data_IF_356579393797
#
_entry.id   IF_356579393797
#
_cell.length_a   1.000
_cell.length_b   1.000
_cell.length_c   1.000
_cell.angle_alpha   90.00
_cell.angle_beta   90.00
_cell.angle_gamma   90.00
#
_symmetry.space_group_name_H-M   'P 1'
#
loop_
_entity.id
_entity.type
_entity.pdbx_description
1 polymer ?
#
# COMPACT_ATOMS: atom_id res chain seq x y z
N UNK A 1 -29.08 -51.38 -3.21
CA UNK A 1 -28.11 -50.01 -3.76
C UNK A 1 -28.34 -48.78 -3.45
N UNK A 2 -27.57 -48.35 -3.08
CA UNK A 2 -27.47 -46.86 -2.64
C UNK A 2 -25.84 -46.12 -2.86
N UNK A 3 -25.05 -46.15 -4.13
CA UNK A 3 -24.14 -45.25 -3.91
C UNK A 3 -23.65 -43.93 -3.16
N UNK A 4 -22.92 -43.84 -2.07
CA UNK A 4 -22.47 -42.59 -1.86
C UNK A 4 -21.89 -41.80 -2.74
N UNK A 5 -22.03 -40.64 -3.81
CA UNK A 5 -21.00 -40.36 -4.12
C UNK A 5 -20.40 -38.80 -3.30
N UNK A 6 -19.14 -39.20 -3.07
CA UNK A 6 -18.19 -38.17 -2.38
C UNK A 6 -18.00 -36.75 -3.31
N UNK A 7 -18.38 -35.86 -3.07
CA UNK A 7 -17.95 -34.79 -3.81
C UNK A 7 -16.68 -34.49 -3.42
N UNK A 8 -15.42 -34.40 -3.84
CA UNK A 8 -14.41 -33.87 -3.43
C UNK A 8 -13.95 -32.91 -4.53
N UNK A 9 -14.47 -31.19 -3.92
CA UNK A 9 -14.11 -29.91 -4.04
C UNK A 9 -12.89 -30.08 -3.72
N UNK A 10 -12.02 -29.96 -4.70
CA UNK A 10 -10.59 -29.32 -4.95
C UNK A 10 -10.37 -27.80 -4.67
N UNK A 11 -10.15 -27.07 -3.66
CA UNK A 11 -9.69 -25.93 -3.59
C UNK A 11 -8.43 -25.50 -4.14
N UNK A 12 -8.98 -25.06 -5.29
CA UNK A 12 -7.75 -24.15 -6.24
C UNK A 12 -7.35 -23.17 -5.17
N UNK A 13 -6.94 -22.86 -4.39
CA UNK A 13 -6.18 -21.43 -3.80
C UNK A 13 -4.88 -21.16 -4.96
N UNK A 14 -5.01 -20.28 -5.52
CA UNK A 14 -4.26 -19.99 -6.46
C UNK A 14 -3.43 -18.79 -5.89
N UNK A 15 -2.52 -19.25 -5.45
CA UNK A 15 -0.95 -18.35 -4.58
C UNK A 15 -0.46 -17.75 -5.56
N UNK A 16 -1.18 -16.20 -5.84
CA UNK A 16 -0.14 -15.39 -6.71
C UNK A 16 0.58 -14.49 -5.77
N UNK A 17 1.19 -15.19 -5.48
CA UNK A 17 3.12 -15.06 -4.97
C UNK A 17 3.20 -13.52 -5.41
N UNK A 18 2.54 -12.62 -5.72
CA UNK A 18 3.01 -11.05 -5.62
C UNK A 18 3.70 -10.59 -4.55
N UNK A 19 5.06 -10.55 -4.80
CA UNK A 19 5.99 -9.83 -3.74
C UNK A 19 5.31 -8.98 -2.84
N UNK A 20 5.33 -9.12 -1.57
CA UNK A 20 4.69 -8.12 -0.53
C UNK A 20 5.93 -7.59 -0.15
N UNK A 21 5.42 -6.10 -0.11
CA UNK A 21 5.94 -4.90 0.52
C UNK A 21 5.53 -4.55 1.66
N UNK A 22 6.20 -3.68 2.57
CA UNK A 22 5.49 -2.52 3.56
C UNK A 22 5.66 -1.44 3.02
N UNK A 23 6.04 -0.79 1.99
CA UNK A 23 5.75 0.36 1.10
C UNK A 23 5.56 0.52 0.01
N UNK A 24 5.05 1.12 -0.85
CA UNK A 24 4.44 1.48 -1.96
C UNK A 24 3.99 3.05 -1.95
N UNK A 25 4.34 3.01 -3.48
CA UNK A 25 4.00 4.67 -3.64
C UNK A 25 3.83 4.19 -5.56
N UNK A 26 2.62 5.48 -5.60
CA UNK A 26 2.19 5.68 -7.22
C UNK A 26 3.27 6.66 -7.69
N UNK A 27 3.79 6.59 -9.15
CA UNK A 27 4.44 7.02 -9.98
C UNK A 27 4.46 7.60 -11.45
N UNK A 28 4.93 8.76 -11.62
CA UNK A 28 4.53 9.16 -12.97
C UNK A 28 5.60 8.35 -13.84
N UNK A 29 5.18 8.45 -15.40
CA UNK A 29 6.12 7.63 -16.19
C UNK A 29 7.35 8.62 -16.20
N UNK A 30 8.45 7.51 -16.59
CA UNK A 30 9.98 8.38 -16.20
C UNK A 30 10.42 9.35 -15.30
N UNK A 31 9.49 9.57 -14.13
CA UNK A 31 9.61 10.42 -12.58
C UNK A 31 10.95 9.64 -12.32
N UNK A 32 12.34 10.19 -11.93
CA UNK A 32 12.85 9.72 -10.30
C UNK A 32 12.78 10.21 -9.38
N UNK A 33 11.20 10.32 -8.83
CA UNK A 33 11.02 10.21 -7.28
C UNK A 33 9.01 9.82 -7.44
N UNK A 34 8.90 9.46 -6.41
CA UNK A 34 7.58 9.32 -6.20
C UNK A 34 6.62 10.17 -6.03
N UNK A 35 5.33 9.84 -6.91
CA UNK A 35 4.12 11.04 -6.40
C UNK A 35 3.55 10.78 -5.11
N UNK A 36 4.00 12.22 -4.54
CA UNK A 36 2.94 12.04 -3.34
C UNK A 36 1.30 12.48 -3.53
N UNK A 37 0.76 13.22 -4.62
CA UNK A 37 -0.69 13.37 -4.85
C UNK A 37 -1.53 12.11 -5.42
N UNK A 38 -0.60 11.04 -5.85
CA UNK A 38 -1.19 10.25 -6.55
C UNK A 38 -1.30 8.93 -5.61
N UNK A 39 0.08 8.85 -4.48
CA UNK A 39 -0.30 7.89 -3.60
C UNK A 39 -1.04 8.61 -2.61
N UNK A 40 -1.37 9.82 -2.40
CA UNK A 40 -2.72 10.38 -0.96
C UNK A 40 -4.13 9.56 -1.99
N UNK A 41 -4.48 10.14 -3.02
CA UNK A 41 -5.46 9.36 -3.67
C UNK A 41 -5.47 8.10 -3.53
N UNK A 42 -4.59 7.06 -3.92
CA UNK A 42 -4.99 6.07 -3.39
C UNK A 42 -5.44 5.51 -1.69
N UNK A 43 -4.61 6.21 -1.10
CA UNK A 43 -4.87 6.06 0.36
C UNK A 43 -6.41 6.24 0.76
N UNK A 44 -6.93 7.85 -0.22
CA UNK A 44 -8.31 8.04 0.21
C UNK A 44 -9.26 7.21 -0.94
N UNK A 45 -8.88 6.44 -1.29
CA UNK A 45 -9.86 5.91 -1.92
C UNK A 45 -10.16 4.50 -1.20
N UNK A 46 -8.95 3.88 -0.62
CA UNK A 46 -9.09 2.54 0.30
C UNK A 46 -9.63 1.88 1.42
N UNK A 47 -10.48 3.17 2.04
CA UNK A 47 -11.48 3.00 2.81
C UNK A 47 -11.00 3.12 4.57
N UNK A 48 -9.55 3.09 4.77
CA UNK A 48 -8.68 2.91 5.69
C UNK A 48 -8.01 1.86 5.72
N UNK A 49 -8.03 1.20 4.85
CA UNK A 49 -6.71 0.38 4.61
C UNK A 49 -5.48 0.68 4.94
N UNK A 50 -4.92 1.81 3.87
CA UNK A 50 -4.08 2.40 4.24
C UNK A 50 -3.76 3.75 4.78
N UNK A 51 -2.22 4.08 5.18
CA UNK A 51 -2.24 4.96 5.61
C UNK A 51 -0.38 5.55 4.81
N UNK A 52 -1.00 6.87 4.59
CA UNK A 52 -0.18 7.32 3.67
C UNK A 52 1.18 8.06 4.61
N UNK A 53 2.51 7.87 4.41
CA UNK A 53 3.30 8.72 5.31
C UNK A 53 4.16 9.90 4.63
N UNK A 54 4.16 10.96 5.29
CA UNK A 54 4.84 11.66 5.06
C UNK A 54 6.59 12.04 4.70
N UNK A 55 6.99 10.59 5.51
CA UNK A 55 8.61 10.17 6.18
C UNK A 55 9.12 10.26 4.34
N UNK A 56 10.45 10.91 3.79
CA UNK A 56 11.36 10.77 2.90
C UNK A 56 12.05 9.62 3.06
N UNK A 57 11.76 8.80 2.31
CA UNK A 57 12.40 7.88 1.92
C UNK A 57 13.53 7.64 0.88
N UNK A 58 14.95 7.43 1.47
CA UNK A 58 15.79 7.64 0.30
C UNK A 58 17.02 6.10 -0.49
N UNK A 59 17.18 6.14 -1.33
CA UNK A 59 17.86 4.64 -1.59
C UNK A 59 18.74 4.18 -0.85
N UNK A 60 19.04 5.30 0.49
CA UNK A 60 20.02 4.75 1.65
C UNK A 60 18.98 3.59 2.62
N UNK A 61 17.60 4.08 2.63
CA UNK A 61 17.13 3.24 3.57
C UNK A 61 16.14 2.16 2.60
N UNK A 62 16.77 2.12 1.33
CA UNK A 62 16.18 0.69 0.22
C UNK A 62 14.91 1.16 -1.18
N UNK A 63 14.50 1.88 -0.77
CA UNK A 63 14.03 2.52 -1.54
C UNK A 63 14.50 2.68 -3.40
N UNK A 64 13.58 2.43 -4.31
CA UNK A 64 14.44 2.24 -5.64
C UNK A 64 13.93 3.98 -5.61
N UNK A 65 13.02 4.51 -5.85
CA UNK A 65 12.68 6.00 -6.04
C UNK A 65 12.63 6.67 -4.90
N UNK A 66 12.87 8.11 -4.63
CA UNK A 66 12.62 9.02 -3.40
C UNK A 66 11.82 9.56 -2.86
N UNK A 67 11.02 10.23 -2.20
CA UNK A 67 9.93 10.38 -1.83
C UNK A 67 9.03 10.01 -0.55
N UNK A 68 7.92 9.91 -0.72
CA UNK A 68 6.63 9.68 0.42
C UNK A 68 5.83 8.01 -0.31
N UNK A 69 5.63 7.27 0.71
CA UNK A 69 5.22 6.12 0.40
C UNK A 69 4.10 5.85 1.42
N UNK A 70 2.95 5.10 1.07
CA UNK A 70 1.86 4.53 1.83
C UNK A 70 2.29 3.05 2.06
N UNK A 71 1.66 2.61 3.14
CA UNK A 71 1.43 1.66 3.63
C UNK A 71 0.35 0.83 4.15
N UNK A 72 -0.03 -0.81 4.30
CA UNK A 72 -1.09 -1.37 4.57
C UNK A 72 -0.99 -1.06 6.28
N UNK A 73 -2.20 -1.73 6.67
CA UNK A 73 -2.59 -0.95 8.37
C UNK A 73 -2.34 -2.77 8.69
N UNK A 74 -1.54 -3.07 9.53
CA UNK A 74 -1.47 -4.38 10.49
C UNK A 74 -2.73 -4.56 11.34
N UNK A 75 -3.31 -5.30 11.28
CA UNK A 75 -4.59 -6.05 12.01
C UNK A 75 -6.06 -5.65 11.87
N UNK A 76 -6.57 -5.34 12.89
CA UNK A 76 -8.52 -5.07 12.26
C UNK A 76 -8.70 -3.95 11.46
N UNK A 77 -9.32 -4.79 10.21
CA UNK A 77 -9.69 -3.29 9.66
C UNK A 77 -10.68 -3.45 8.73
N UNK A 78 -11.71 -2.47 9.05
CA UNK A 78 -13.37 -2.74 8.25
C UNK A 78 -14.01 -3.92 8.57
N UNK A 79 -13.39 -4.47 10.34
CA UNK A 79 -14.67 -5.73 10.47
C UNK A 79 -14.02 -7.32 10.36
N UNK A 80 -12.14 -7.09 8.90
CA UNK A 80 -11.42 -8.16 8.64
C UNK A 80 -9.88 -7.66 9.25
N UNK A 81 -9.41 -8.50 9.39
CA UNK A 81 -7.86 -8.81 9.66
C UNK A 81 -7.18 -8.73 7.88
N UNK A 82 -6.26 -7.48 8.44
CA UNK A 82 -5.34 -6.99 7.54
C UNK A 82 -3.62 -7.41 7.71
N UNK A 83 -2.77 -8.24 6.99
CA UNK A 83 -1.36 -8.40 7.41
C UNK A 83 -0.22 -8.04 7.35
N UNK A 84 -0.88 -6.30 6.84
CA UNK A 84 -0.13 -5.29 7.06
C UNK A 84 0.60 -4.91 5.79
N UNK A 85 1.00 -5.89 4.34
CA UNK A 85 1.65 -5.93 3.41
C UNK A 85 0.79 -5.63 2.33
N UNK A 86 1.53 -5.01 1.25
CA UNK A 86 0.97 -4.30 -0.09
C UNK A 86 1.47 -5.04 -1.02
N UNK A 87 0.72 -5.52 -1.86
CA UNK A 87 1.01 -6.95 -2.92
C UNK A 87 1.35 -5.44 -4.07
N UNK A 88 2.50 -5.76 -4.91
CA UNK A 88 3.28 -4.29 -5.87
C UNK A 88 2.72 -4.60 -6.68
N UNK A 89 1.79 -5.76 -7.22
CA UNK A 89 0.52 -5.47 -8.55
C UNK A 89 -0.75 -5.07 -8.49
N UNK A 90 -1.51 -5.26 -7.04
CA UNK A 90 -2.28 -4.25 -6.22
C UNK A 90 -2.15 -2.91 -6.15
N UNK A 91 -1.02 -2.34 -6.11
CA UNK A 91 -0.75 -0.58 -5.52
C UNK A 91 -0.31 0.05 -7.39
N UNK A 92 0.12 -1.48 -8.55
CA UNK A 92 0.74 -0.99 -9.50
C UNK A 92 -1.34 -0.59 -10.19
N UNK A 93 -1.81 -1.82 -9.81
CA UNK A 93 -3.48 -1.78 -10.26
C UNK A 93 -4.09 -0.47 -9.42
N UNK A 94 -3.69 -0.55 -8.41
CA UNK A 94 -4.12 1.17 -7.71
C UNK A 94 -3.91 2.15 -8.03
N UNK A 95 -2.65 2.90 -8.83
CA UNK A 95 -1.96 3.89 -8.86
C UNK A 95 -2.52 4.07 -10.69
N UNK A 96 -2.59 2.79 -11.53
CA UNK A 96 -3.12 3.25 -12.69
C UNK A 96 -4.65 3.78 -12.45
N UNK A 97 -5.28 3.31 -11.97
CA UNK A 97 -7.01 3.46 -11.73
C UNK A 97 -7.08 4.93 -10.85
N UNK A 98 -5.90 5.45 -10.49
CA UNK A 98 -5.88 7.03 -10.03
C UNK A 98 -6.02 7.97 -11.70
N UNK A 99 -5.26 7.48 -12.46
CA UNK A 99 -5.32 8.53 -13.75
C UNK A 99 -6.54 9.10 -14.45
N UNK A 100 -6.75 10.27 -13.55
CA UNK A 100 -8.02 10.74 -14.33
C UNK A 100 -7.84 11.53 -15.56
N UNK A 101 -7.80 10.64 -16.32
CA UNK A 101 -7.63 11.18 -17.86
C UNK A 101 -6.68 12.48 -18.40
N UNK A 102 -5.24 12.55 -17.15
CA UNK A 102 -4.50 13.86 -17.36
C UNK A 102 -3.72 13.66 -18.61
N UNK A 103 -2.61 14.21 -19.05
CA UNK A 103 -1.47 13.84 -20.20
C UNK A 103 -0.60 13.02 -19.53
N UNK A 104 -0.44 12.92 -18.36
CA UNK A 104 0.57 12.06 -17.62
C UNK A 104 0.07 10.91 -16.88
N UNK A 105 0.75 9.25 -17.49
CA UNK A 105 0.38 8.47 -17.29
C UNK A 105 1.13 8.11 -15.79
N UNK A 106 0.03 7.99 -14.98
CA UNK A 106 0.61 7.17 -13.48
C UNK A 106 0.34 5.97 -13.42
N UNK A 107 1.09 5.22 -14.52
CA UNK A 107 1.15 3.85 -14.56
C UNK A 107 2.15 2.46 -14.23
N UNK A 108 2.41 3.51 -12.97
CA UNK A 108 3.63 3.04 -12.47
C UNK A 108 3.51 2.77 -10.60
N UNK A 109 3.40 1.53 -9.95
CA UNK A 109 4.07 1.51 -8.72
C UNK A 109 5.38 1.37 -8.16
N UNK A 110 6.21 2.20 -7.54
CA UNK A 110 7.03 1.26 -6.67
C UNK A 110 6.68 0.98 -5.34
N UNK A 111 7.04 0.15 -5.26
CA UNK A 111 7.36 -0.73 -3.76
C UNK A 111 8.66 -0.93 -2.98
N UNK A 112 8.98 -0.89 -1.93
CA UNK A 112 10.02 -2.14 -1.18
C UNK A 112 9.66 -2.41 0.10
N UNK A 113 10.83 -3.17 0.99
CA UNK A 113 10.13 -3.24 2.51
C UNK A 113 12.03 -3.02 3.06
N UNK A 114 11.56 -1.88 3.75
CA UNK A 114 13.39 -1.29 4.44
C UNK A 114 13.67 -2.23 5.27
N UNK A 115 15.05 -1.92 5.67
CA UNK A 115 15.94 -2.80 5.87
C UNK A 115 15.31 -3.52 7.94
N UNK A 116 15.66 -4.20 8.52
CA UNK A 116 15.56 -5.14 9.70
C UNK A 116 15.59 -3.62 10.97
N UNK A 117 14.67 -3.32 11.48
CA UNK A 117 14.89 -2.30 12.65
C UNK A 117 14.80 -0.92 12.17
N UNK A 118 14.28 -0.94 10.81
CA UNK A 118 13.71 0.28 10.55
C UNK A 118 12.40 0.46 10.48
N UNK A 119 11.57 1.75 11.07
CA UNK A 119 10.13 1.62 11.53
C UNK A 119 9.70 2.44 10.14
N UNK A 120 9.04 1.25 9.63
CA UNK A 120 8.46 1.71 7.82
C UNK A 120 7.04 2.69 8.12
N UNK A 121 6.32 2.31 9.26
CA UNK A 121 4.94 3.33 10.00
C UNK A 121 5.72 4.90 10.45
N UNK A 122 7.05 5.13 10.18
CA UNK A 122 7.30 6.44 11.02
C UNK A 122 6.44 7.48 9.74
N UNK A 123 5.76 8.66 10.53
CA UNK A 123 5.62 9.56 10.05
C UNK A 123 5.99 10.61 9.28
N UNK A 124 7.26 10.79 9.65
CA UNK A 124 8.33 11.96 9.51
C UNK A 124 8.92 12.79 10.70
N UNK A 125 9.49 13.54 10.92
CA UNK A 125 9.39 14.48 11.39
C UNK A 125 8.20 15.89 12.12
N UNK A 126 7.44 15.90 10.78
CA UNK A 126 5.86 16.57 10.80
C UNK A 126 4.81 15.65 11.37
N UNK A 127 4.94 14.38 11.68
CA UNK A 127 3.82 13.93 11.89
C UNK A 127 2.78 13.68 10.86
N UNK A 128 3.22 13.44 9.43
CA UNK A 128 2.30 14.00 8.45
C UNK A 128 1.52 12.46 7.62
N UNK A 129 1.45 11.78 8.84
CA UNK A 129 0.58 10.22 8.68
C UNK A 129 -0.97 10.57 8.10
N UNK A 130 -1.47 10.09 7.37
CA UNK A 130 -3.27 10.02 7.55
C UNK A 130 -3.73 8.56 6.62
N UNK A 131 -4.94 8.58 6.59
CA UNK A 131 -6.00 7.78 6.19
C UNK A 131 -7.50 8.07 5.69
N UNK A 132 -8.29 7.68 4.65
CA UNK A 132 -8.96 7.81 4.32
C UNK A 132 -9.87 8.38 5.45
N UNK A 133 -9.78 7.90 6.44
CA UNK A 133 -10.74 7.86 8.14
C UNK A 133 -10.49 8.55 8.96
N UNK A 134 -9.28 9.40 8.66
CA UNK A 134 -8.49 10.37 9.24
C UNK A 134 -7.55 11.39 8.88
N UNK A 135 -7.74 12.76 9.23
CA UNK A 135 -6.71 13.30 8.59
C UNK A 135 -5.32 13.43 9.45
N UNK A 136 -4.73 13.35 10.33
CA UNK A 136 -3.57 12.74 11.00
C UNK A 136 -3.96 11.33 11.63
N UNK A 137 -2.69 11.27 12.11
CA UNK A 137 -2.63 9.61 12.67
C UNK A 137 -1.22 9.02 13.04
N UNK A 138 -1.21 8.22 14.00
CA UNK A 138 -0.03 7.57 14.70
C UNK A 138 0.51 6.85 13.88
N UNK A 139 0.60 6.50 12.52
CA UNK A 139 1.17 5.66 11.78
C UNK A 139 0.92 4.43 11.63
N UNK A 140 -0.03 3.93 12.56
CA UNK A 140 -1.08 2.92 12.83
C UNK A 140 -2.27 3.11 12.43
N UNK A 141 -2.37 3.73 11.52
CA UNK A 141 -3.91 4.34 11.06
C UNK A 141 -4.88 4.97 12.47
N UNK A 142 -4.25 4.90 13.55
CA UNK A 142 -5.06 5.40 14.77
C UNK A 142 -5.04 6.75 14.82
N UNK A 143 -6.41 7.97 14.78
CA UNK A 143 -6.09 9.13 14.92
C UNK A 143 -5.74 9.62 16.13
N UNK A 144 -4.62 10.69 15.47
CA UNK A 144 -4.57 11.57 16.57
C UNK A 144 -5.12 13.04 16.58
N UNK A 145 -5.15 13.98 17.57
CA UNK A 145 -5.56 15.24 17.80
C UNK A 145 -4.58 16.05 17.35
#
# INVERSE_FOLDING_TARGET
MKTAFAFLTSFLAATACGEKHRLCACRDYQATVTSDEYSRKVVNAMDGRFVFSGKKWTKEDGAMFEGSYYHAIEGPVNGAEDDGWVGGEESLELCIKQNDNGPIRHEKSTCFTPKEGVDWRDCGSDGNCFTSKATRTDGLGKPVA
#
